data_IF_638911175698
#
_entry.id   IF_638911175698
#
_cell.length_a   1.000
_cell.length_b   1.000
_cell.length_c   1.000
_cell.angle_alpha   90.00
_cell.angle_beta   90.00
_cell.angle_gamma   90.00
#
_symmetry.space_group_name_H-M   'P 1'
#
loop_
_entity.id
_entity.type
_entity.pdbx_description
1 polymer ?
#
# COMPACT_ATOMS: atom_id res chain seq x y z
N UNK A 1 -5.59 -16.77 -2.56
CA UNK A 1 -4.68 -15.63 -2.72
C UNK A 1 -3.89 -16.27 -2.04
N UNK A 2 -2.96 -16.04 -3.53
CA UNK A 2 -1.23 -16.28 -2.78
C UNK A 2 -0.22 -15.43 -2.24
N UNK A 3 -0.01 -15.63 -1.04
CA UNK A 3 0.63 -14.69 -0.48
C UNK A 3 2.03 -14.55 -0.65
N UNK A 4 2.48 -14.32 -2.31
CA UNK A 4 4.08 -14.43 -2.58
C UNK A 4 4.95 -13.26 -2.40
N UNK A 5 4.78 -11.96 -1.63
CA UNK A 5 5.70 -11.43 -1.38
C UNK A 5 6.27 -11.27 0.05
N UNK A 6 7.04 -11.00 0.68
CA UNK A 6 6.98 -10.37 2.38
C UNK A 6 5.64 -9.55 3.21
N UNK A 7 5.43 -9.05 2.16
CA UNK A 7 4.37 -7.59 2.83
C UNK A 7 3.08 -7.80 1.67
N UNK A 8 1.88 -7.96 1.81
CA UNK A 8 0.97 -8.27 0.55
C UNK A 8 0.22 -6.88 0.63
N UNK A 9 -0.02 -6.04 0.09
CA UNK A 9 -1.42 -5.34 -0.09
C UNK A 9 -3.00 -5.73 -0.68
N UNK A 10 -3.66 -5.95 0.00
CA UNK A 10 -5.01 -6.56 -0.30
C UNK A 10 -5.55 -5.90 -1.07
N UNK A 11 -6.48 -6.46 -2.12
CA UNK A 11 -7.35 -5.50 -2.72
C UNK A 11 -5.95 -4.30 -4.48
N UNK A 12 -4.80 -4.09 -3.51
CA UNK A 12 -4.35 -3.17 -4.63
C UNK A 12 -4.41 -3.45 -6.00
N UNK A 13 -4.15 -4.84 -6.57
CA UNK A 13 -4.14 -4.82 -7.85
C UNK A 13 -5.79 -4.98 -8.44
N UNK A 14 -6.70 -5.13 -7.38
CA UNK A 14 -8.45 -4.66 -7.86
C UNK A 14 -8.19 -3.66 -8.53
N UNK A 15 -7.89 -2.63 -7.06
CA UNK A 15 -8.09 -1.01 -7.25
C UNK A 15 -7.34 -0.66 -8.72
N UNK A 16 -6.58 -1.21 -8.90
CA UNK A 16 -5.39 -1.06 -10.29
C UNK A 16 -6.23 -0.99 -11.75
N UNK A 17 -6.83 -2.66 -11.29
CA UNK A 17 -7.67 -3.04 -12.28
C UNK A 17 -9.19 -2.31 -13.03
N UNK A 18 -9.60 -1.46 -11.74
CA UNK A 18 -10.41 -0.70 -11.75
C UNK A 18 -10.53 0.54 -12.25
N UNK A 19 -9.47 0.63 -12.34
CA UNK A 19 -9.10 2.37 -13.42
C UNK A 19 -9.56 3.24 -12.35
N UNK A 20 -8.90 2.57 -10.90
CA UNK A 20 -8.40 3.70 -9.73
C UNK A 20 -10.04 3.98 -9.03
N UNK A 21 -11.00 2.94 -8.98
CA UNK A 21 -12.15 3.15 -8.20
C UNK A 21 -11.98 3.88 -7.05
N UNK A 22 -12.54 4.95 -6.26
CA UNK A 22 -11.81 5.21 -5.17
C UNK A 22 -12.77 4.53 -3.90
N UNK A 23 -14.01 3.78 -4.01
CA UNK A 23 -14.27 2.28 -2.88
C UNK A 23 -13.47 1.20 -3.21
N UNK A 24 -12.61 0.77 -3.88
CA UNK A 24 -11.59 0.08 -3.83
C UNK A 24 -10.03 0.78 -3.22
N UNK A 25 -10.09 2.15 -2.97
CA UNK A 25 -8.63 2.52 -3.01
C UNK A 25 -8.02 1.97 -1.17
N UNK A 26 -8.53 1.27 -0.54
CA UNK A 26 -8.29 0.63 0.24
C UNK A 26 -8.14 -0.75 0.61
N UNK A 27 -7.67 -1.23 1.52
CA UNK A 27 -7.19 -2.61 2.17
C UNK A 27 -6.63 -3.39 3.34
N UNK A 28 -6.62 -4.10 3.60
CA UNK A 28 -5.29 -4.98 4.17
C UNK A 28 -3.76 -5.08 4.06
N UNK A 29 -3.00 -4.74 4.72
CA UNK A 29 -1.45 -5.52 4.65
C UNK A 29 -1.54 -7.00 5.30
N UNK A 30 -1.16 -7.59 4.94
CA UNK A 30 -0.53 -8.94 5.26
C UNK A 30 0.30 -9.42 5.06
N UNK A 31 1.51 -10.37 6.21
CA UNK A 31 2.72 -10.21 5.78
C UNK A 31 2.49 -12.03 4.91
N UNK A 32 3.38 -12.88 4.47
CA UNK A 32 4.26 -13.85 3.60
C UNK A 32 2.75 -14.83 4.72
N UNK A 33 3.18 -15.16 5.43
CA UNK A 33 2.52 -15.91 6.59
C UNK A 33 1.26 -15.29 7.08
N UNK A 34 0.09 -14.87 6.67
CA UNK A 34 -0.96 -14.15 6.90
C UNK A 34 -0.94 -13.27 7.87
N UNK A 35 -0.47 -12.81 8.57
CA UNK A 35 -0.83 -12.12 9.72
C UNK A 35 -1.03 -10.42 9.00
N UNK A 36 -2.31 -9.82 9.61
CA UNK A 36 -2.43 -8.60 9.22
C UNK A 36 -1.92 -7.61 9.89
N UNK A 37 -1.18 -6.77 9.38
CA UNK A 37 0.07 -5.97 10.51
C UNK A 37 -0.93 -4.62 9.86
N UNK A 38 -1.92 -3.99 9.37
CA UNK A 38 -2.67 -2.99 9.08
C UNK A 38 -3.07 -3.02 7.88
N UNK A 39 -3.41 -1.61 7.40
CA UNK A 39 -4.12 -1.51 5.74
C UNK A 39 -3.27 0.30 5.10
N UNK A 40 -3.74 -0.47 4.21
CA UNK A 40 -2.77 0.84 3.17
C UNK A 40 -4.51 1.34 2.71
N UNK A 41 -4.13 2.77 2.17
CA UNK A 41 -5.21 3.38 1.56
C UNK A 41 -4.23 4.27 0.39
N UNK A 42 -5.35 4.92 -0.57
CA UNK A 42 -4.95 5.60 -1.64
C UNK A 42 -5.84 6.90 -1.68
N UNK A 43 -5.17 8.11 -0.92
CA UNK A 43 -6.14 9.13 -0.84
C UNK A 43 -5.30 10.14 -2.07
N UNK A 44 -6.26 11.69 -2.15
CA UNK A 44 -5.57 12.40 -2.98
C UNK A 44 -5.75 12.65 -4.27
N UNK A 45 -5.99 11.79 -4.74
CA UNK A 45 -6.01 11.59 -6.29
C UNK A 45 -7.33 12.02 -7.26
N UNK A 46 -7.43 12.17 -7.96
CA UNK A 46 -8.30 12.43 -9.32
C UNK A 46 -8.69 11.05 -10.26
N UNK A 47 -9.68 10.14 -10.39
CA UNK A 47 -9.75 8.89 -11.01
C UNK A 47 -10.27 9.32 -12.40
N UNK A 48 -10.32 10.94 -12.62
CA UNK A 48 -10.71 10.88 -13.83
C UNK A 48 -8.92 12.25 -14.98
N UNK A 49 -8.41 12.11 -13.58
CA UNK A 49 -6.85 12.61 -14.18
C UNK A 49 -5.53 11.71 -14.20
N UNK A 50 -5.17 11.10 -15.24
CA UNK A 50 -3.97 9.54 -15.60
C UNK A 50 -2.64 10.84 -14.75
N UNK A 51 -2.61 12.42 -14.90
CA UNK A 51 -1.42 12.87 -14.13
C UNK A 51 -1.48 12.95 -12.85
N UNK A 52 -2.30 12.44 -12.10
CA UNK A 52 -3.15 13.22 -10.89
C UNK A 52 -1.49 12.44 -10.06
N UNK A 53 -1.54 13.35 -9.00
CA UNK A 53 -0.78 12.82 -7.68
C UNK A 53 -1.48 12.36 -6.97
N UNK A 54 -0.98 11.36 -5.95
CA UNK A 54 -1.64 10.66 -5.12
C UNK A 54 -0.84 10.61 -3.64
N UNK A 55 -1.47 9.93 -2.47
CA UNK A 55 -0.66 9.44 -1.28
C UNK A 55 -1.26 7.76 -1.42
N UNK A 56 -0.07 7.11 -0.78
CA UNK A 56 -0.38 5.96 -0.12
C UNK A 56 0.23 6.19 1.06
N UNK A 57 -0.97 5.61 2.00
CA UNK A 57 -0.67 5.57 3.36
C UNK A 57 -1.01 4.15 3.71
N UNK A 58 -0.08 3.85 4.65
CA UNK A 58 -0.17 2.51 5.81
C UNK A 58 -0.36 3.40 7.02
N UNK A 59 -1.40 2.21 7.81
CA UNK A 59 -1.77 2.23 8.91
C UNK A 59 -1.56 1.19 9.35
N UNK A 60 -0.81 0.86 10.76
CA UNK A 60 -0.09 0.09 11.98
C UNK A 60 -1.72 -0.42 12.40
N UNK A 61 -1.55 -2.07 12.50
CA UNK A 61 -2.70 -2.43 13.10
C UNK A 61 -3.24 -1.89 14.91
N UNK A 62 -4.15 -1.50 14.65
CA UNK A 62 -4.37 -0.54 16.15
C UNK A 62 -4.11 0.70 16.55
N UNK A 63 -3.42 1.12 15.53
CA UNK A 63 -3.29 2.50 15.03
C UNK A 63 -4.45 3.10 14.35
N UNK A 64 -4.77 4.60 15.30
CA UNK A 64 -5.76 5.50 14.32
C UNK A 64 -5.20 6.45 13.39
N UNK A 65 -4.13 6.77 13.06
CA UNK A 65 -3.62 7.67 12.06
C UNK A 65 -2.39 6.62 11.55
N UNK A 66 -2.15 7.40 9.96
CA UNK A 66 -1.08 6.90 9.38
C UNK A 66 0.41 6.83 9.60
N UNK A 67 1.52 5.46 9.97
CA UNK A 67 2.37 5.63 10.10
C UNK A 67 3.20 5.73 9.43
N UNK A 68 2.87 5.65 7.81
CA UNK A 68 3.69 6.12 6.71
C UNK A 68 2.51 6.64 5.37
N UNK A 69 3.65 7.73 5.19
CA UNK A 69 3.28 8.27 3.11
C UNK A 69 3.60 8.05 2.77
N UNK A 70 3.46 7.28 1.21
CA UNK A 70 4.54 7.96 0.21
C UNK A 70 3.84 8.26 -0.64
N UNK A 71 4.02 9.32 -1.30
CA UNK A 71 3.44 10.24 -2.52
C UNK A 71 3.89 9.30 -3.87
N UNK A 72 2.75 9.21 -4.94
CA UNK A 72 2.28 9.11 -6.13
C UNK A 72 2.50 10.29 -7.03
N UNK A 73 3.64 10.09 -7.98
CA UNK A 73 4.06 11.50 -8.89
C UNK A 73 3.00 11.43 -9.89
N UNK A 74 2.41 10.27 -10.37
CA UNK A 74 1.70 10.40 -11.58
C UNK A 74 0.73 8.84 -11.47
N UNK A 75 -0.49 8.55 -10.99
CA UNK A 75 -0.96 7.55 -11.20
C UNK A 75 -1.50 6.91 -12.78
N UNK A 76 -1.23 7.42 -13.55
CA UNK A 76 -1.24 7.10 -14.90
C UNK A 76 -0.31 6.17 -15.14
N UNK A 77 0.99 6.56 -14.67
CA UNK A 77 2.34 6.13 -14.88
C UNK A 77 2.77 4.81 -14.23
N UNK A 78 2.77 3.81 -14.95
CA UNK A 78 3.00 2.75 -14.38
C UNK A 78 4.52 2.28 -13.45
N UNK A 79 5.35 3.14 -13.98
CA UNK A 79 6.86 3.22 -13.32
C UNK A 79 6.34 3.89 -12.11
N UNK A 80 5.61 5.39 -11.57
CA UNK A 80 6.08 5.63 -10.70
C UNK A 80 4.89 5.33 -9.94
N UNK A 81 3.85 4.66 -10.14
CA UNK A 81 3.32 3.19 -9.34
C UNK A 81 3.98 2.31 -8.39
N UNK A 82 4.43 1.73 -9.74
CA UNK A 82 5.54 0.34 -9.06
C UNK A 82 6.62 1.01 -7.77
N UNK A 83 7.14 2.19 -8.48
CA UNK A 83 8.10 2.58 -7.84
C UNK A 83 7.67 2.96 -5.82
N UNK A 84 6.72 3.48 -6.07
CA UNK A 84 5.91 3.99 -4.63
C UNK A 84 5.81 3.07 -4.26
N UNK A 85 4.66 2.04 -4.62
CA UNK A 85 4.69 0.20 -3.74
C UNK A 85 5.87 -0.01 -3.62
N UNK A 86 6.82 -0.08 -3.93
CA UNK A 86 8.18 -0.57 -4.12
C UNK A 86 8.74 -0.09 -2.30
N UNK A 87 8.77 0.98 -2.84
CA UNK A 87 9.11 1.96 -1.57
C UNK A 87 8.35 2.05 -0.20
N UNK A 88 7.07 2.06 -0.30
CA UNK A 88 5.98 1.53 0.85
C UNK A 88 6.53 0.14 1.06
N UNK A 89 6.44 -0.70 0.23
CA UNK A 89 6.53 -2.27 1.13
C UNK A 89 7.63 -2.12 1.75
N UNK A 90 8.95 -1.75 1.03
CA UNK A 90 9.81 -1.96 1.74
C UNK A 90 10.05 -0.93 3.33
N UNK A 91 9.47 0.25 3.16
CA UNK A 91 9.06 0.95 4.60
C UNK A 91 8.32 0.14 5.49
N UNK A 92 7.32 -0.73 5.32
CA UNK A 92 6.26 -1.15 6.12
C UNK A 92 7.17 -2.62 6.20
N UNK A 93 7.97 -2.96 5.43
CA UNK A 93 8.54 -4.78 5.91
C UNK A 93 9.99 -3.99 6.90
N UNK A 94 10.72 -2.64 6.82
CA UNK A 94 11.74 -2.98 7.30
C UNK A 94 11.44 -2.29 8.87
N UNK A 95 10.02 -1.42 9.06
CA UNK A 95 9.13 -1.22 10.25
C UNK A 95 8.64 -2.54 11.13
N UNK A 96 8.04 -3.49 10.52
CA UNK A 96 7.53 -4.76 10.71
C UNK A 96 9.10 -5.72 11.70
N UNK A 97 9.83 -5.81 10.31
CA UNK A 97 10.68 -6.86 11.22
C UNK A 97 11.79 -5.96 12.47
N UNK A 98 11.55 -4.50 12.77
CA UNK A 98 12.21 -3.03 13.69
C UNK A 98 11.40 -4.10 14.76
N UNK A 99 9.61 -3.87 14.72
CA UNK A 99 9.17 -4.71 15.78
C UNK A 99 8.79 -5.85 16.35
N UNK A 100 9.63 -6.81 15.61
CA UNK A 100 9.53 -7.74 15.36
C UNK A 100 10.72 -8.60 15.01
N UNK A 101 11.41 -8.72 16.08
CA UNK A 101 12.65 -9.26 15.83
C UNK A 101 13.25 -10.84 15.15
N UNK A 102 12.07 -11.30 15.68
CA UNK A 102 11.87 -12.88 15.74
C UNK A 102 11.34 -13.07 14.19
N UNK A 103 10.91 -12.04 13.83
CA UNK A 103 10.66 -12.14 12.24
C UNK A 103 11.99 -12.03 11.07
N UNK A 104 13.37 -12.19 12.09
CA UNK A 104 14.50 -11.99 10.65
C UNK A 104 14.90 -13.01 10.50
#
# INVERSE_FOLDING_TARGET
>A
MELVYPINFIGHDKWMQSVYDPRLSQGDVITRDGEVIGAWRALGYDPNDEYSAGLFEFTAFGEDSATFTERLAMLGVLMSRGFALSKLSRTVRDWYEANNPEFS
#
